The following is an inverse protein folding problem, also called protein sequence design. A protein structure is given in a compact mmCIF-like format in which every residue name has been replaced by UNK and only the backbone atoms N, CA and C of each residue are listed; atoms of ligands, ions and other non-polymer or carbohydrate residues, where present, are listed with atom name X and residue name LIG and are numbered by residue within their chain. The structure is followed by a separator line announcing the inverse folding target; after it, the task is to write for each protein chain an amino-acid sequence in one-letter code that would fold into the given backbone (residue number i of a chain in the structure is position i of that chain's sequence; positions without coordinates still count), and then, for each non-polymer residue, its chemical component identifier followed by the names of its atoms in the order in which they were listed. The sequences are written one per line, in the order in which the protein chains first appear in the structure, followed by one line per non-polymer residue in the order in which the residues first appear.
data_IF_870827265202
#
_entry.id   IF_870827265202
#
_cell.length_a   1.000
_cell.length_b   1.000
_cell.length_c   1.000
_cell.angle_alpha   90.00
_cell.angle_beta   90.00
_cell.angle_gamma   90.00
#
_symmetry.space_group_name_H-M   'P 1'
#
loop_
_entity.id
_entity.type
_entity.pdbx_description
1 polymer ?
#
# COMPACT_ATOMS: atom_id res chain seq x y z
N UNK A 1 -6.05 32.78 -7.24
CA UNK A 1 -7.43 33.14 -7.63
C UNK A 1 -6.84 32.78 -9.42
N UNK A 2 -6.30 31.94 -9.72
CA UNK A 2 -6.73 31.25 -11.57
C UNK A 2 -7.90 29.99 -12.03
N UNK A 3 -8.60 30.37 -13.20
CA UNK A 3 -10.02 29.96 -13.37
C UNK A 3 -10.08 28.64 -13.87
N UNK A 4 -10.89 27.76 -13.51
CA UNK A 4 -11.33 27.07 -14.66
C UNK A 4 -12.96 27.39 -14.70
N UNK A 5 -13.13 27.89 -15.82
CA UNK A 5 -14.30 27.82 -16.34
C UNK A 5 -14.16 27.14 -17.56
N UNK A 6 -14.52 25.74 -17.54
CA UNK A 6 -15.01 24.64 -18.70
C UNK A 6 -16.46 24.48 -18.66
N UNK A 7 -17.33 24.47 -19.52
CA UNK A 7 -18.89 24.62 -19.53
C UNK A 7 -19.01 22.41 -18.77
N UNK A 8 -19.79 22.65 -18.06
CA UNK A 8 -20.74 21.68 -17.30
C UNK A 8 -22.11 22.17 -17.99
N UNK A 9 -22.75 21.91 -18.81
CA UNK A 9 -24.25 22.36 -19.15
C UNK A 9 -24.87 21.13 -18.45
N UNK A 10 -24.93 21.26 -17.16
CA UNK A 10 -25.74 20.40 -16.08
C UNK A 10 -25.71 20.61 -14.90
N UNK A 11 -26.76 21.15 -13.99
CA UNK A 11 -26.94 21.01 -12.48
C UNK A 11 -26.26 19.72 -11.91
N UNK A 12 -25.53 18.85 -12.26
CA UNK A 12 -25.31 17.63 -11.59
C UNK A 12 -23.79 17.12 -12.28
N UNK A 13 -22.35 16.94 -11.39
CA UNK A 13 -21.58 16.66 -12.08
C UNK A 13 -21.26 14.96 -11.74
N UNK A 14 -21.56 14.11 -12.71
CA UNK A 14 -20.78 12.76 -12.52
C UNK A 14 -19.85 12.27 -12.21
N UNK A 15 -19.01 11.55 -11.73
CA UNK A 15 -17.88 11.45 -11.55
C UNK A 15 -17.34 10.26 -12.94
N UNK A 16 -17.89 10.62 -13.64
CA UNK A 16 -17.66 10.18 -15.33
C UNK A 16 -17.20 11.33 -15.65
N UNK A 17 -17.38 12.88 -15.75
CA UNK A 17 -17.04 14.00 -16.73
C UNK A 17 -16.30 14.45 -15.39
N UNK A 18 -15.71 14.20 -14.55
CA UNK A 18 -14.36 14.63 -14.07
C UNK A 18 -13.06 14.07 -15.01
N UNK A 19 -11.54 15.54 -15.38
CA UNK A 19 -10.64 15.06 -15.80
C UNK A 19 -10.22 13.77 -15.24
N UNK A 20 -9.30 13.46 -16.41
CA UNK A 20 -8.54 11.80 -15.38
C UNK A 20 -8.03 11.70 -14.75
N UNK A 21 -6.90 13.08 -14.80
CA UNK A 21 -5.97 13.53 -13.86
C UNK A 21 -6.64 13.53 -12.20
N UNK A 22 -7.52 13.92 -12.22
CA UNK A 22 -8.79 14.25 -10.74
C UNK A 22 -9.24 13.18 -10.62
N UNK A 23 -9.24 11.96 -11.57
CA UNK A 23 -10.63 10.93 -10.63
C UNK A 23 -9.02 9.86 -10.65
N UNK A 24 -8.31 9.72 -11.23
CA UNK A 24 -6.85 8.87 -10.56
C UNK A 24 -5.84 9.88 -9.03
N UNK A 25 -6.11 10.90 -8.80
CA UNK A 25 -5.76 11.37 -7.67
C UNK A 25 -6.87 10.82 -6.72
N UNK A 26 -8.03 11.04 -6.54
CA UNK A 26 -9.65 10.45 -6.25
C UNK A 26 -9.36 9.03 -5.31
N UNK A 27 -9.27 8.19 -6.76
CA UNK A 27 -8.87 6.63 -6.40
C UNK A 27 -7.59 6.34 -6.06
N UNK A 28 -6.41 7.11 -6.28
CA UNK A 28 -5.32 6.87 -5.07
C UNK A 28 -5.88 7.29 -3.87
N UNK A 29 -6.47 8.15 -3.22
CA UNK A 29 -6.72 8.92 -1.99
C UNK A 29 -7.60 7.53 -1.70
N UNK A 30 -8.43 7.14 -2.18
CA UNK A 30 -9.33 5.94 -2.02
C UNK A 30 -8.42 4.87 -1.65
N UNK A 31 -7.80 4.28 -2.14
CA UNK A 31 -6.93 3.49 -1.95
C UNK A 31 -6.40 3.17 -1.05
N UNK A 32 -5.46 4.40 -0.40
CA UNK A 32 -4.56 4.81 0.67
C UNK A 32 -5.99 4.53 2.10
N UNK A 33 -6.76 5.13 1.63
CA UNK A 33 -7.72 5.29 3.03
C UNK A 33 -7.90 3.96 3.11
N UNK A 34 -8.63 3.62 1.99
CA UNK A 34 -9.02 2.17 2.38
C UNK A 34 -8.24 0.75 3.07
N UNK A 35 -6.99 1.02 3.02
CA UNK A 35 -5.93 -0.04 3.18
C UNK A 35 -5.65 0.56 4.76
N UNK A 36 -5.72 1.88 5.34
CA UNK A 36 -5.52 2.21 6.68
C UNK A 36 -6.92 2.28 7.56
N UNK A 37 -7.78 2.01 6.56
CA UNK A 37 -9.07 1.57 7.13
C UNK A 37 -9.44 0.12 7.89
N UNK A 38 -8.89 -0.72 6.79
CA UNK A 38 -8.84 -1.98 6.92
C UNK A 38 -7.57 -2.59 8.63
N UNK A 39 -6.43 -1.92 8.16
CA UNK A 39 -5.24 -2.06 9.65
C UNK A 39 -6.04 -1.89 10.74
N UNK A 40 -6.91 -0.27 10.66
CA UNK A 40 -7.58 0.34 11.84
C UNK A 40 -8.33 -0.89 12.18
N UNK A 41 -9.20 -1.55 11.65
CA UNK A 41 -10.44 -2.43 11.79
C UNK A 41 -9.56 -3.47 12.76
N UNK A 42 -8.18 -4.25 11.64
CA UNK A 42 -7.91 -5.12 12.17
C UNK A 42 -6.99 -5.03 13.50
N UNK A 43 -6.55 -4.06 13.95
CA UNK A 43 -5.70 -3.70 15.34
C UNK A 43 -7.07 -3.43 16.59
N UNK A 44 -8.05 -2.78 16.11
CA UNK A 44 -8.96 -2.28 17.26
C UNK A 44 -9.25 -4.14 17.59
N UNK A 45 -9.59 -4.80 16.51
CA UNK A 45 -10.68 -6.09 16.47
C UNK A 45 -9.28 -6.73 17.43
N UNK A 46 -8.49 -7.05 17.15
CA UNK A 46 -7.22 -7.91 18.00
C UNK A 46 -7.16 -7.47 19.44
N UNK A 47 -6.75 -5.86 19.63
CA UNK A 47 -6.52 -5.43 20.70
C UNK A 47 -7.70 -6.13 21.82
N UNK A 48 -9.24 -5.63 21.26
CA UNK A 48 -10.51 -6.32 22.10
C UNK A 48 -10.68 -7.62 22.10
N UNK A 49 -9.55 -8.28 21.29
CA UNK A 49 -9.70 -9.81 22.01
C UNK A 49 -8.72 -9.94 23.37
N UNK A 50 -8.06 -9.24 23.46
CA UNK A 50 -6.78 -9.16 24.48
C UNK A 50 -6.03 -9.71 24.11
N UNK A 51 -5.75 -9.68 22.72
CA UNK A 51 -4.04 -10.29 22.55
C UNK A 51 -3.17 -8.88 22.44
N UNK A 52 -1.49 -9.72 23.19
CA UNK A 52 -0.77 -8.44 22.75
C UNK A 52 0.37 -8.83 21.90
N UNK A 53 1.32 -7.85 22.11
CA UNK A 53 2.58 -7.67 21.05
C UNK A 53 1.84 -7.88 19.78
N UNK A 54 0.77 -7.44 19.35
CA UNK A 54 0.08 -7.61 17.82
C UNK A 54 1.32 -7.20 17.04
N UNK A 55 2.62 -6.36 17.34
CA UNK A 55 3.21 -6.11 16.07
C UNK A 55 3.97 -7.75 15.62
N UNK A 56 4.53 -8.52 16.72
CA UNK A 56 5.55 -9.61 16.53
C UNK A 56 4.67 -10.26 15.52
N UNK A 57 3.05 -10.28 14.90
CA UNK A 57 2.96 -10.96 13.91
C UNK A 57 2.18 -10.02 12.36
N UNK A 58 1.69 -9.11 12.95
CA UNK A 58 1.27 -7.54 12.09
C UNK A 58 2.93 -7.29 11.14
N UNK A 59 4.00 -6.96 11.98
CA UNK A 59 5.19 -6.38 11.16
C UNK A 59 6.12 -8.04 10.22
N UNK A 60 5.80 -9.27 10.78
CA UNK A 60 6.43 -10.21 9.51
C UNK A 60 5.57 -10.64 8.37
N UNK A 61 4.42 -10.40 8.99
CA UNK A 61 3.32 -10.42 7.51
C UNK A 61 3.42 -9.17 6.35
N UNK A 62 2.92 -8.08 7.48
CA UNK A 62 3.90 -6.90 6.27
C UNK A 62 5.15 -6.92 5.40
N UNK A 63 5.93 -7.56 6.00
CA UNK A 63 7.06 -6.98 5.28
C UNK A 63 7.44 -8.22 4.38
N UNK A 64 6.58 -9.74 4.63
CA UNK A 64 6.49 -11.02 3.96
C UNK A 64 5.66 -10.45 2.37
N UNK A 65 4.61 -9.54 2.55
CA UNK A 65 3.78 -9.42 1.68
C UNK A 65 4.76 -8.29 0.61
N UNK A 66 5.22 -7.08 1.16
CA UNK A 66 5.89 -6.16 0.47
C UNK A 66 6.88 -6.81 -0.19
N UNK A 67 7.92 -8.02 0.42
CA UNK A 67 9.01 -8.51 0.28
C UNK A 67 8.89 -9.43 -1.32
N UNK A 68 7.57 -9.48 -1.51
CA UNK A 68 7.02 -10.54 -2.46
C UNK A 68 6.63 -9.98 -4.06
N UNK A 69 5.84 -8.90 -3.05
CA UNK A 69 5.32 -8.13 -4.50
C UNK A 69 6.72 -7.35 -5.31
N UNK A 70 7.50 -6.89 -4.21
CA UNK A 70 9.03 -6.33 -4.56
C UNK A 70 9.68 -7.17 -6.01
N UNK A 71 9.81 -8.66 -5.53
CA UNK A 71 10.04 -9.39 -5.77
C UNK A 71 9.82 -10.05 -7.45
N UNK A 72 8.22 -10.34 -7.12
CA UNK A 72 7.30 -10.54 -8.24
C UNK A 72 7.77 -9.70 -9.27
N UNK A 73 7.48 -8.26 -8.74
CA UNK A 73 8.00 -7.27 -9.63
C UNK A 73 8.96 -6.74 -10.38
N UNK A 74 10.37 -7.34 -9.83
CA UNK A 74 11.64 -7.43 -10.72
C UNK A 74 12.04 -8.78 -11.15
N UNK A 75 10.97 -10.05 -11.18
CA UNK A 75 11.18 -10.84 -11.63
C UNK A 75 12.50 -11.80 -10.63
N UNK A 76 12.62 -11.41 -9.81
CA UNK A 76 13.19 -12.03 -8.72
C UNK A 76 14.45 -11.93 -8.56
N UNK A 77 14.87 -10.52 -9.25
CA UNK A 77 16.08 -9.46 -8.78
C UNK A 77 16.18 -8.75 -7.11
N UNK A 78 16.43 -9.56 -6.82
CA UNK A 78 17.12 -9.05 -4.69
C UNK A 78 17.54 -7.68 -5.40
N UNK A 79 18.60 -7.64 -6.21
CA UNK A 79 19.09 -5.80 -5.56
C UNK A 79 18.01 -4.63 -6.30
N UNK A 80 16.98 -5.18 -7.43
CA UNK A 80 16.00 -4.22 -7.66
C UNK A 80 14.76 -4.13 -6.75
N UNK A 81 14.38 -5.33 -6.45
CA UNK A 81 13.39 -5.14 -5.20
C UNK A 81 13.78 -4.71 -3.64
N UNK A 82 14.95 -4.75 -3.02
CA UNK A 82 15.63 -4.04 -2.43
C UNK A 82 15.54 -2.57 -2.74
N UNK A 83 16.16 -1.90 -3.93
CA UNK A 83 15.37 -0.55 -4.11
C UNK A 83 14.60 0.18 -4.18
N UNK A 84 13.13 -0.89 -4.44
CA UNK A 84 12.23 -0.34 -4.66
C UNK A 84 11.24 -0.63 -3.06
N UNK A 85 12.03 -1.24 -2.15
CA UNK A 85 11.44 -1.07 -0.76
C UNK A 85 12.49 -0.44 0.05
N UNK A 86 13.17 0.69 -0.34
CA UNK A 86 14.20 1.51 -0.31
C UNK A 86 15.14 0.94 0.87
N UNK A 87 15.35 -0.03 0.86
CA UNK A 87 16.21 -1.06 1.67
C UNK A 87 17.48 -1.17 0.82
N UNK A 88 18.99 -1.75 1.66
CA UNK A 88 19.80 -2.22 1.19
C UNK A 88 19.72 -3.70 0.64
N UNK A 89 20.55 -4.21 -0.03
CA UNK A 89 20.49 -5.53 -0.91
C UNK A 89 20.46 -6.13 0.41
N UNK A 90 21.74 -6.28 1.76
CA UNK A 90 22.23 -7.08 2.42
C UNK A 90 20.94 -7.37 3.64
N UNK A 91 20.32 -5.95 3.68
CA UNK A 91 18.82 -6.07 4.48
C UNK A 91 17.72 -6.89 4.20
N UNK A 92 17.87 -6.29 2.88
CA UNK A 92 16.23 -7.19 2.20
C UNK A 92 17.07 -9.08 2.17
N UNK A 93 18.30 -9.44 2.13
CA UNK A 93 18.63 -11.10 1.82
C UNK A 93 18.14 -11.17 3.78
N UNK A 94 18.75 -10.59 4.54
CA UNK A 94 18.87 -10.86 6.07
C UNK A 94 17.16 -11.12 6.23
N UNK A 95 16.23 -9.99 6.00
CA UNK A 95 14.59 -10.43 5.85
C UNK A 95 14.54 -11.44 5.56
N UNK A 96 14.48 -11.47 4.36
CA UNK A 96 14.27 -12.77 3.48
C UNK A 96 14.57 -13.96 4.32
N UNK A 97 15.74 -14.33 5.06
CA UNK A 97 15.91 -15.48 5.99
C UNK A 97 15.13 -15.36 6.85
N UNK A 98 15.08 -14.56 7.92
CA UNK A 98 14.01 -13.94 9.02
C UNK A 98 13.19 -14.68 8.87
N UNK A 99 11.95 -13.99 8.13
CA UNK A 99 10.80 -14.28 7.32
C UNK A 99 10.42 -15.72 6.89
N UNK A 100 11.83 -16.68 6.86
CA UNK A 100 11.67 -17.78 6.19
C UNK A 100 11.07 -18.32 4.89
N UNK A 101 11.25 -17.46 3.96
CA UNK A 101 10.98 -17.10 2.73
C UNK A 101 11.86 -17.57 1.33
N UNK A 102 13.06 -18.29 1.72
CA UNK A 102 13.88 -18.90 0.93
C UNK A 102 12.90 -20.82 0.29
N UNK A 103 12.91 -20.71 -0.32
CA UNK A 103 12.34 -21.92 -0.87
C UNK A 103 13.24 -22.06 -2.14
#
# INVERSE_FOLDING_TARGET
CRWLTVMASGRDIHMADLPVDIRQQVNSENATTEWDEALRHWASRTINQGEQQILDTALPTFERTLIRVALEHTGGHRQEAAKLLGWGRNTLTRKIKELRMDA
#
